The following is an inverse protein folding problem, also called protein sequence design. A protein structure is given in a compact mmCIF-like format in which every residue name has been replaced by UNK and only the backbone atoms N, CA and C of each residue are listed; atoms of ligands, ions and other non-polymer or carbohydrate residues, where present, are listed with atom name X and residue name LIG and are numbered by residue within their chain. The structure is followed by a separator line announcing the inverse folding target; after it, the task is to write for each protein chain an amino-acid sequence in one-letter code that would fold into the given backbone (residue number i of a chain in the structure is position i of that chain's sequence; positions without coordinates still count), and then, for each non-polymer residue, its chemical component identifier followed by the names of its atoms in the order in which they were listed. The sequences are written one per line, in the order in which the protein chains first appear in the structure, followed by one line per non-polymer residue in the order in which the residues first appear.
data_IF_454764400979
#
_entry.id   IF_454764400979
#
_cell.length_a   1.000
_cell.length_b   1.000
_cell.length_c   1.000
_cell.angle_alpha   90.00
_cell.angle_beta   90.00
_cell.angle_gamma   90.00
#
_symmetry.space_group_name_H-M   'P 1'
#
loop_
_entity.id
_entity.type
_entity.pdbx_description
1 polymer ?
#
# COMPACT_ATOMS: atom_id res chain seq x y z
N UNK A 1 7.51 -22.08 -11.23
CA UNK A 1 6.44 -21.31 -10.14
C UNK A 1 7.25 -19.87 -9.78
N UNK A 2 6.27 -18.78 -11.17
CA UNK A 2 6.90 -17.59 -11.26
C UNK A 2 5.91 -17.12 -10.00
N UNK A 3 6.51 -16.09 -8.97
CA UNK A 3 6.28 -15.71 -7.89
C UNK A 3 4.62 -14.81 -8.47
N UNK A 4 3.76 -14.85 -8.16
CA UNK A 4 2.50 -13.55 -8.57
C UNK A 4 2.83 -12.40 -7.85
N UNK A 5 3.39 -11.53 -8.51
CA UNK A 5 3.39 -10.29 -7.83
C UNK A 5 1.72 -9.46 -7.93
N UNK A 6 1.17 -9.48 -6.60
CA UNK A 6 -0.20 -9.05 -6.64
C UNK A 6 -0.12 -7.33 -6.87
N UNK A 7 -0.95 -7.16 -8.26
CA UNK A 7 -1.25 -6.29 -8.76
C UNK A 7 -2.31 -5.41 -7.76
N UNK A 8 -1.92 -4.29 -7.17
CA UNK A 8 -3.34 -2.92 -7.24
C UNK A 8 -4.04 -3.65 -6.04
N UNK A 9 -3.51 -2.95 -4.74
CA UNK A 9 -4.79 -1.75 -4.12
C UNK A 9 -3.89 -0.88 -2.84
N UNK A 10 -3.68 0.34 -2.65
CA UNK A 10 -3.04 0.81 -1.82
C UNK A 10 -3.73 1.73 -0.97
N UNK A 11 -3.47 0.53 0.13
CA UNK A 11 -4.63 1.10 1.22
C UNK A 11 -3.63 1.33 2.09
N UNK A 12 -4.22 3.19 2.58
CA UNK A 12 -3.38 3.96 3.22
C UNK A 12 -2.84 3.47 4.61
N UNK A 13 -1.68 3.23 5.16
CA UNK A 13 -1.20 2.63 5.87
C UNK A 13 -0.14 3.16 6.97
N UNK A 14 -0.22 4.23 7.48
CA UNK A 14 0.20 4.89 8.76
C UNK A 14 0.21 5.15 9.80
N UNK A 15 0.30 4.19 10.32
CA UNK A 15 0.26 3.68 12.35
C UNK A 15 -1.12 3.78 12.43
N UNK A 16 -1.64 2.19 12.54
CA UNK A 16 -2.57 1.52 13.81
C UNK A 16 -2.10 0.24 13.58
N UNK A 17 -2.23 -1.11 14.64
CA UNK A 17 -1.80 -2.27 14.62
C UNK A 17 -3.20 -2.99 13.54
N UNK A 18 -2.91 -3.05 12.30
CA UNK A 18 -3.77 -3.23 10.85
C UNK A 18 -5.23 -3.56 11.18
N UNK A 19 -5.99 -2.74 11.45
CA UNK A 19 -7.22 -2.59 12.09
C UNK A 19 -8.25 -3.58 11.89
N UNK A 20 -8.07 -4.50 10.87
CA UNK A 20 -9.14 -4.86 9.85
C UNK A 20 -8.26 -6.10 9.06
N UNK A 21 -7.04 -5.29 8.57
CA UNK A 21 -6.48 -5.70 7.23
C UNK A 21 -5.84 -7.46 7.40
N UNK A 22 -5.61 -7.78 9.11
CA UNK A 22 -5.44 -8.86 9.30
C UNK A 22 -6.26 -10.40 8.80
N UNK A 23 -7.39 -9.73 8.73
CA UNK A 23 -8.46 -10.25 8.37
C UNK A 23 -8.75 -10.71 7.48
N UNK A 24 -8.39 -9.74 6.39
CA UNK A 24 -8.45 -10.45 4.87
C UNK A 24 -7.38 -11.44 4.71
N UNK A 25 -6.33 -11.54 4.76
CA UNK A 25 -6.03 -13.23 4.62
C UNK A 25 -6.24 -14.28 5.16
N UNK A 26 -7.35 -14.67 6.02
CA UNK A 26 -7.95 -15.92 6.51
C UNK A 26 -8.76 -15.81 5.72
N UNK A 27 -9.26 -15.08 5.14
CA UNK A 27 -10.96 -15.06 4.53
C UNK A 27 -10.84 -14.91 2.85
N UNK A 28 -9.49 -14.54 2.60
CA UNK A 28 -9.17 -14.69 1.31
C UNK A 28 -8.66 -15.63 0.66
N UNK A 29 -8.01 -17.01 1.84
CA UNK A 29 -7.26 -18.27 1.66
C UNK A 29 -8.63 -19.19 1.62
N UNK A 30 -9.50 -18.91 1.82
CA UNK A 30 -11.04 -19.73 1.51
C UNK A 30 -11.93 -19.32 0.95
N UNK A 31 -11.57 -18.02 0.02
CA UNK A 31 -12.75 -17.61 -1.04
C UNK A 31 -12.42 -18.23 -2.54
N UNK A 32 -13.54 -18.22 -3.24
CA UNK A 32 -12.99 -18.84 -4.21
C UNK A 32 -12.96 -17.31 -5.00
N UNK A 33 -12.39 -16.65 -6.09
CA UNK A 33 -11.94 -15.56 -6.76
C UNK A 33 -11.21 -15.86 -8.04
N UNK A 34 -12.05 -15.70 -8.84
CA UNK A 34 -11.83 -16.32 -10.27
C UNK A 34 -11.65 -14.44 -10.91
N UNK A 35 -12.24 -13.33 -10.27
CA UNK A 35 -12.82 -11.74 -11.20
C UNK A 35 -12.05 -10.63 -9.67
N UNK A 36 -11.82 -9.75 -10.47
CA UNK A 36 -11.79 -8.56 -9.81
C UNK A 36 -12.89 -8.29 -8.60
N UNK A 37 -13.54 -8.60 -9.35
CA UNK A 37 -14.97 -8.27 -8.25
C UNK A 37 -15.46 -9.15 -7.68
N UNK A 38 -15.05 -10.39 -7.87
CA UNK A 38 -15.15 -11.55 -6.39
C UNK A 38 -13.77 -11.10 -5.64
N UNK A 39 -12.97 -10.49 -5.91
CA UNK A 39 -11.93 -10.02 -4.76
C UNK A 39 -12.48 -8.95 -3.99
N UNK A 40 -13.26 -7.74 -4.65
CA UNK A 40 -13.54 -6.34 -3.96
C UNK A 40 -14.45 -7.29 -2.86
N UNK A 41 -15.48 -8.15 -3.67
CA UNK A 41 -16.59 -8.28 -2.87
C UNK A 41 -15.69 -8.85 -1.47
N UNK A 42 -14.48 -9.84 -1.53
CA UNK A 42 -13.93 -10.45 -0.31
C UNK A 42 -13.40 -9.70 0.50
N UNK A 43 -13.07 -8.30 -0.14
CA UNK A 43 -11.99 -7.11 0.87
C UNK A 43 -13.88 -6.74 1.72
N UNK A 44 -14.49 -6.28 1.44
CA UNK A 44 -15.68 -5.78 1.82
C UNK A 44 -16.61 -6.64 2.48
N UNK A 45 -16.43 -8.01 2.49
CA UNK A 45 -16.79 -8.44 3.87
C UNK A 45 -16.15 -8.88 4.70
N UNK A 46 -15.03 -8.68 4.63
CA UNK A 46 -14.18 -8.94 5.57
C UNK A 46 -14.31 -8.47 6.97
N UNK A 47 -14.40 -6.73 7.30
CA UNK A 47 -14.74 -6.07 7.75
C UNK A 47 -15.43 -4.86 7.41
N UNK A 48 -16.35 -3.98 8.43
CA UNK A 48 -17.12 -2.75 8.15
C UNK A 48 -16.12 -1.69 7.49
N UNK A 49 -14.98 -2.04 8.57
CA UNK A 49 -13.95 -0.66 7.81
C UNK A 49 -12.59 -0.86 6.52
N UNK A 50 -12.88 -2.22 5.83
CA UNK A 50 -12.24 -1.98 4.72
C UNK A 50 -12.96 -2.13 3.59
N UNK A 51 -12.80 -1.29 3.07
CA UNK A 51 -12.83 -0.58 1.70
C UNK A 51 -12.62 -1.18 0.17
N UNK A 52 -12.79 -1.32 -0.71
CA UNK A 52 -12.43 -2.20 -1.90
C UNK A 52 -12.37 -0.50 -2.86
N UNK A 53 -10.65 -0.27 -3.27
CA UNK A 53 -10.59 1.30 -4.40
C UNK A 53 -10.30 0.28 -5.16
N UNK A 54 -10.50 -0.57 -6.28
CA UNK A 54 -9.59 -0.85 -7.53
C UNK A 54 -9.33 0.22 -8.27
N UNK A 55 -8.00 0.09 -8.57
CA UNK A 55 -7.43 1.47 -9.25
C UNK A 55 -7.09 0.75 -10.69
N UNK A 56 -7.98 -0.45 -11.06
CA UNK A 56 -8.26 -0.72 -12.88
C UNK A 56 -9.14 -1.29 -12.81
N UNK A 57 -9.88 -1.62 -14.04
CA UNK A 57 -11.18 -2.65 -14.64
C UNK A 57 -10.52 -4.01 -15.24
N UNK A 58 -11.57 -5.24 -14.97
CA UNK A 58 -11.66 -6.55 -15.70
C UNK A 58 -11.00 -6.08 -17.05
N UNK A 59 -10.94 -4.67 -17.89
CA UNK A 59 -11.00 -4.59 -19.36
C UNK A 59 -9.76 -3.61 -19.42
N UNK A 60 -8.78 -3.46 -18.70
CA UNK A 60 -7.45 -2.61 -18.43
C UNK A 60 -7.99 -1.37 -18.65
N UNK A 61 -8.56 -0.46 -18.06
CA UNK A 61 -9.09 0.51 -17.76
C UNK A 61 -8.23 0.74 -16.51
N UNK A 62 -7.32 1.67 -16.62
CA UNK A 62 -6.59 1.64 -15.09
C UNK A 62 -6.76 3.61 -14.52
N UNK A 63 -7.16 3.54 -13.07
CA UNK A 63 -7.36 4.83 -12.54
C UNK A 63 -6.15 5.76 -12.78
N UNK A 64 -5.77 6.79 -13.30
CA UNK A 64 -4.57 7.60 -13.17
C UNK A 64 -4.37 7.86 -11.40
N UNK A 65 -3.04 6.99 -11.27
CA UNK A 65 -2.47 6.96 -10.09
C UNK A 65 -1.43 8.15 -9.91
N UNK A 66 -1.18 8.93 -9.10
CA UNK A 66 -0.20 9.79 -8.78
C UNK A 66 0.87 9.22 -8.39
N UNK A 67 2.08 9.30 -8.75
CA UNK A 67 3.20 8.76 -8.22
C UNK A 67 4.17 9.23 -7.81
N UNK A 68 3.62 8.88 -6.31
CA UNK A 68 4.32 9.65 -5.21
C UNK A 68 5.94 9.63 -4.92
N UNK A 69 6.16 7.81 -5.36
CA UNK A 69 7.77 7.63 -5.53
C UNK A 69 8.66 8.78 -6.34
N UNK A 70 8.40 8.97 -7.53
CA UNK A 70 8.80 9.58 -8.48
C UNK A 70 8.53 11.00 -8.09
N UNK A 71 7.71 11.54 -7.73
CA UNK A 71 7.81 12.83 -7.24
C UNK A 71 8.56 13.85 -5.70
N UNK A 72 7.91 12.61 -4.55
CA UNK A 72 9.27 12.62 -3.49
C UNK A 72 10.48 12.51 -4.17
N UNK A 73 11.00 11.95 -4.97
CA UNK A 73 12.40 11.43 -5.38
C UNK A 73 13.02 13.26 -6.02
N UNK A 74 12.23 13.79 -6.82
CA UNK A 74 12.40 15.38 -6.82
C UNK A 74 12.60 16.21 -6.10
N UNK A 75 11.98 16.22 -4.13
CA UNK A 75 11.96 16.88 -3.30
C UNK A 75 13.54 16.62 -1.94
N UNK A 76 13.08 15.29 -2.20
CA UNK A 76 13.87 14.67 -1.10
C UNK A 76 15.44 13.58 -1.07
N UNK A 77 16.57 13.61 -0.53
CA UNK A 77 17.20 12.60 -0.55
C UNK A 77 17.52 11.58 -0.22
N UNK A 78 17.26 10.56 -0.64
CA UNK A 78 17.58 9.40 -0.08
C UNK A 78 18.94 8.99 1.08
N UNK A 79 18.55 8.56 2.10
CA UNK A 79 19.89 8.83 3.22
C UNK A 79 20.40 7.44 3.31
N UNK A 80 22.14 7.33 2.54
CA UNK A 80 22.32 6.07 2.00
C UNK A 80 22.25 5.31 4.16
N UNK A 81 22.27 4.19 3.82
CA UNK A 81 22.48 3.16 5.81
C UNK A 81 21.29 3.91 6.38
N UNK A 82 20.05 3.98 5.97
CA UNK A 82 19.15 4.53 6.88
C UNK A 82 18.71 3.54 8.16
N UNK A 83 19.47 2.48 7.78
CA UNK A 83 19.04 1.67 9.10
C UNK A 83 20.27 1.72 10.25
N UNK A 84 21.37 2.02 9.58
CA UNK A 84 22.48 2.26 10.90
C UNK A 84 22.18 3.14 11.57
N UNK A 85 21.30 4.13 11.30
CA UNK A 85 21.55 5.26 12.26
C UNK A 85 20.06 5.01 13.51
N UNK A 86 20.53 5.57 14.90
CA UNK A 86 19.50 4.75 15.94
C UNK A 86 18.79 6.42 16.15
N UNK A 87 18.97 7.47 15.59
CA UNK A 87 18.57 8.74 16.18
C UNK A 87 18.31 9.45 14.92
N UNK A 88 17.42 10.50 14.81
CA UNK A 88 17.23 11.28 13.88
C UNK A 88 17.09 12.44 14.46
N UNK A 89 18.21 13.83 14.26
CA UNK A 89 17.53 15.46 14.97
C UNK A 89 17.26 16.32 13.81
N UNK A 90 16.03 16.94 13.89
CA UNK A 90 15.79 17.66 12.93
C UNK A 90 15.67 19.35 13.02
N UNK A 91 16.58 19.61 12.77
CA UNK A 91 16.80 21.03 13.18
C UNK A 91 15.96 22.10 12.11
N UNK A 92 15.45 23.57 12.76
CA UNK A 92 15.15 24.57 11.72
C UNK A 92 15.79 24.89 11.28
N UNK A 93 16.76 25.26 11.65
CA UNK A 93 17.89 26.29 11.14
C UNK A 93 18.83 25.15 10.26
N UNK A 94 18.96 24.14 9.88
CA UNK A 94 19.37 22.92 8.76
C UNK A 94 18.39 22.11 8.33
N UNK A 95 17.15 22.21 8.00
CA UNK A 95 16.36 21.37 7.92
C UNK A 95 16.90 20.17 6.71
N UNK A 96 17.23 18.59 7.00
CA UNK A 96 17.39 17.72 5.89
C UNK A 96 19.08 17.37 5.95
N UNK A 97 20.07 18.44 6.53
CA UNK A 97 20.97 17.70 6.58
C UNK A 97 21.12 16.47 7.43
N UNK A 98 22.17 15.69 6.68
CA UNK A 98 22.73 14.65 7.15
C UNK A 98 23.62 14.51 7.45
#
# INVERSE_FOLDING_TARGET
MHPFQYPFCQLDTKYSPDWCFGLLKPKFRKAEVDSLHDFIQVVEQTAAVNKAEPVGSSNGELIETFDLSSYFATLFKKIKGIKDFQHFVVNTTQPGKL
#
